data_IF_401621016488
#
_entry.id   IF_401621016488
#
_cell.length_a   1.000
_cell.length_b   1.000
_cell.length_c   1.000
_cell.angle_alpha   90.00
_cell.angle_beta   90.00
_cell.angle_gamma   90.00
#
_symmetry.space_group_name_H-M   'P 1'
#
loop_
_entity.id
_entity.type
_entity.pdbx_description
1 polymer ?
#
# COMPACT_ATOMS: atom_id res chain seq x y z
N UNK A 1 44.06 -40.34 29.55
CA UNK A 1 43.75 -39.36 27.84
C UNK A 1 42.27 -39.72 28.21
N UNK A 2 41.48 -38.68 28.70
CA UNK A 2 39.51 -38.35 28.82
C UNK A 2 39.61 -38.27 27.22
N UNK A 3 38.13 -38.48 27.02
CA UNK A 3 37.61 -39.32 25.35
C UNK A 3 37.28 -37.52 25.04
N UNK A 4 37.53 -37.82 23.79
CA UNK A 4 37.08 -36.49 22.37
C UNK A 4 35.68 -36.07 22.30
N UNK A 5 35.61 -34.53 23.34
CA UNK A 5 34.60 -33.98 23.33
C UNK A 5 34.62 -32.96 21.81
N UNK A 6 34.57 -33.62 20.89
CA UNK A 6 34.25 -33.01 19.53
C UNK A 6 33.07 -33.46 18.90
N UNK A 7 32.04 -32.83 19.67
CA UNK A 7 30.88 -33.12 18.63
C UNK A 7 29.59 -32.62 19.39
N UNK A 8 29.67 -31.37 19.61
CA UNK A 8 28.43 -29.94 19.34
C UNK A 8 28.82 -29.02 18.01
N UNK A 9 28.80 -29.71 16.88
CA UNK A 9 28.53 -29.12 15.71
C UNK A 9 26.97 -28.45 16.06
N UNK A 10 26.88 -26.98 16.19
CA UNK A 10 26.17 -26.36 16.12
C UNK A 10 25.35 -26.95 14.68
N UNK A 11 24.32 -27.02 14.13
CA UNK A 11 23.55 -27.41 13.36
C UNK A 11 23.54 -26.33 12.49
N UNK A 12 24.00 -26.05 11.30
CA UNK A 12 24.40 -25.31 10.60
C UNK A 12 22.82 -24.54 9.82
N UNK A 13 22.03 -23.27 10.59
CA UNK A 13 20.90 -22.96 10.74
C UNK A 13 20.49 -22.01 9.22
N UNK A 14 20.00 -23.03 8.32
CA UNK A 14 19.68 -22.69 6.98
C UNK A 14 18.22 -21.85 6.84
N UNK A 15 18.11 -20.97 5.96
CA UNK A 15 17.24 -20.15 5.82
C UNK A 15 16.48 -19.70 4.55
N UNK A 16 15.24 -19.76 4.24
CA UNK A 16 14.59 -19.68 3.05
C UNK A 16 14.40 -18.33 3.01
N UNK A 17 14.23 -17.91 1.80
CA UNK A 17 13.43 -16.70 1.53
C UNK A 17 11.94 -17.11 1.31
N UNK A 18 10.90 -16.03 1.80
CA UNK A 18 9.50 -16.52 1.97
C UNK A 18 9.09 -15.50 0.45
N UNK A 19 7.90 -15.55 -0.19
CA UNK A 19 7.22 -14.56 -1.02
C UNK A 19 6.83 -13.58 -0.34
N UNK A 20 5.68 -15.00 0.70
CA UNK A 20 4.60 -13.84 1.55
C UNK A 20 4.76 -14.37 2.96
N UNK A 21 3.62 -13.23 4.32
CA UNK A 21 3.38 -13.97 5.17
C UNK A 21 1.46 -13.84 5.34
N UNK A 22 0.95 -14.51 5.85
CA UNK A 22 -0.37 -14.15 6.72
C UNK A 22 -0.67 -13.63 7.25
N UNK A 23 -1.01 -12.11 7.07
CA UNK A 23 -1.60 -11.18 8.62
C UNK A 23 -2.87 -11.82 9.48
N UNK A 24 -2.51 -11.12 10.58
CA UNK A 24 -3.94 -11.40 11.40
C UNK A 24 -5.39 -11.55 11.45
N UNK A 25 -5.17 -10.74 10.62
CA UNK A 25 -6.86 -10.12 9.50
C UNK A 25 -6.94 -11.22 8.43
N UNK A 26 -5.83 -12.74 8.51
CA UNK A 26 -6.22 -13.36 6.98
C UNK A 26 -5.90 -12.92 5.43
N UNK A 27 -5.12 -11.63 5.62
CA UNK A 27 -4.91 -11.09 4.29
C UNK A 27 -3.50 -12.04 4.20
N UNK A 28 -3.25 -11.97 2.62
CA UNK A 28 -1.56 -12.45 1.99
C UNK A 28 -1.01 -10.94 2.31
N UNK A 29 0.58 -10.65 2.67
CA UNK A 29 1.21 -9.23 2.41
C UNK A 29 2.55 -10.60 2.02
N UNK A 30 3.14 -9.90 0.71
CA UNK A 30 3.87 -9.97 0.39
C UNK A 30 4.68 -8.91 0.19
N UNK A 31 5.94 -9.53 -0.11
CA UNK A 31 7.74 -8.92 -0.09
C UNK A 31 6.93 -7.32 -0.80
N UNK A 32 7.31 -6.25 0.15
CA UNK A 32 7.18 -4.90 -0.91
C UNK A 32 5.45 -4.26 -0.80
N UNK A 33 5.28 -4.85 0.49
CA UNK A 33 3.21 -4.81 0.93
C UNK A 33 3.86 -3.84 2.15
N UNK A 34 2.57 -2.98 2.14
CA UNK A 34 2.77 -1.74 3.11
C UNK A 34 1.90 -2.58 4.39
N UNK A 35 1.97 -2.16 5.63
CA UNK A 35 1.25 -3.23 6.66
C UNK A 35 1.68 -2.49 8.20
N UNK A 36 0.98 -2.49 8.28
CA UNK A 36 0.51 -2.40 10.17
C UNK A 36 1.00 -3.68 11.32
N UNK A 37 1.95 -3.17 11.84
CA UNK A 37 2.48 -4.64 12.51
C UNK A 37 2.38 -3.69 14.07
N UNK A 38 2.53 -4.82 15.16
CA UNK A 38 3.14 -4.77 16.98
C UNK A 38 4.13 -5.18 16.75
N UNK A 39 5.23 -3.74 17.87
CA UNK A 39 6.15 -3.78 18.07
C UNK A 39 6.42 -2.94 19.72
N UNK A 40 6.95 -3.74 20.60
CA UNK A 40 6.95 -3.16 21.62
C UNK A 40 5.44 -2.90 22.30
N UNK A 41 4.74 -3.05 22.30
CA UNK A 41 3.50 -2.95 22.83
C UNK A 41 2.77 -2.11 21.93
N UNK A 42 3.41 -1.59 20.77
CA UNK A 42 2.77 -0.23 20.21
C UNK A 42 2.61 -0.66 18.32
N UNK A 43 1.38 0.15 17.66
CA UNK A 43 1.09 -0.38 16.83
C UNK A 43 1.79 0.64 15.59
N UNK A 44 2.70 0.27 14.83
CA UNK A 44 3.39 0.81 13.65
C UNK A 44 3.32 0.58 12.15
N UNK A 45 4.11 1.44 11.71
CA UNK A 45 3.80 1.35 10.11
C UNK A 45 5.20 0.75 9.42
N UNK A 46 5.16 0.03 8.39
CA UNK A 46 6.14 -0.40 7.40
C UNK A 46 5.74 -0.69 6.43
N UNK A 47 7.04 -1.30 5.82
CA UNK A 47 7.27 -1.87 4.57
C UNK A 47 8.09 -2.91 4.50
N UNK A 48 7.09 -4.40 4.02
CA UNK A 48 8.13 -5.41 4.24
C UNK A 48 9.04 -5.47 2.93
N UNK A 49 10.67 -5.80 3.85
CA UNK A 49 11.75 -5.84 2.69
C UNK A 49 11.98 -7.33 2.64
N UNK A 50 11.94 -7.83 3.50
CA UNK A 50 12.58 -9.43 3.71
C UNK A 50 11.40 -10.41 3.99
N UNK A 51 11.30 -12.01 4.30
CA UNK A 51 10.70 -12.39 4.69
C UNK A 51 11.08 -13.76 5.18
N UNK A 52 11.73 -14.44 5.90
CA UNK A 52 12.55 -15.75 5.80
C UNK A 52 11.63 -16.46 7.02
N UNK A 53 12.15 -18.20 6.54
CA UNK A 53 11.46 -19.25 7.77
C UNK A 53 12.84 -20.27 7.43
N UNK A 54 13.20 -20.44 8.51
CA UNK A 54 14.20 -21.64 9.11
C UNK A 54 13.77 -23.14 8.07
N UNK A 55 15.03 -23.10 7.36
CA UNK A 55 14.77 -24.55 7.16
C UNK A 55 14.63 -25.73 7.14
N UNK A 56 13.60 -26.43 6.98
CA UNK A 56 12.92 -27.30 7.98
C UNK A 56 12.02 -27.40 9.04
N UNK A 57 11.61 -26.39 9.20
CA UNK A 57 10.82 -26.51 10.34
C UNK A 57 9.45 -25.87 9.83
N UNK A 58 8.03 -26.13 10.72
CA UNK A 58 7.38 -25.41 10.54
C UNK A 58 6.99 -24.36 10.63
N UNK A 59 6.66 -23.12 9.82
CA UNK A 59 6.39 -21.69 9.96
C UNK A 59 5.86 -21.28 10.64
N UNK A 60 4.27 -22.19 11.69
CA UNK A 60 4.10 -21.52 12.50
C UNK A 60 4.51 -21.98 13.76
N UNK A 61 5.66 -22.91 13.75
CA UNK A 61 6.24 -22.85 15.51
C UNK A 61 7.11 -21.32 15.78
N UNK A 62 6.99 -21.13 16.62
CA UNK A 62 7.36 -19.34 17.55
C UNK A 62 8.71 -19.67 16.92
N UNK A 63 9.42 -18.45 16.76
CA UNK A 63 10.77 -18.16 16.07
C UNK A 63 10.94 -19.15 14.51
N UNK A 64 10.48 -19.66 14.42
CA UNK A 64 10.65 -20.16 13.11
C UNK A 64 10.68 -19.16 11.46
N UNK A 65 10.23 -18.67 11.94
CA UNK A 65 9.95 -17.29 11.24
C UNK A 65 10.46 -15.92 11.28
N UNK A 66 10.79 -14.84 10.93
CA UNK A 66 10.87 -13.50 11.02
C UNK A 66 10.74 -12.17 9.77
N UNK A 67 10.20 -11.51 10.05
CA UNK A 67 9.95 -10.28 8.47
C UNK A 67 11.06 -9.29 9.20
N UNK A 68 11.57 -8.81 8.24
CA UNK A 68 12.28 -7.31 7.85
C UNK A 68 10.92 -6.54 7.48
N UNK A 69 10.61 -5.50 8.08
CA UNK A 69 10.04 -4.17 7.89
C UNK A 69 11.20 -2.97 8.04
N UNK A 70 10.82 -2.47 6.93
CA UNK A 70 11.43 -1.14 6.61
C UNK A 70 10.42 -0.02 7.40
N UNK A 71 10.88 1.02 8.32
CA UNK A 71 9.76 1.25 9.31
C UNK A 71 10.28 2.85 8.45
N UNK A 72 8.21 3.19 9.01
CA UNK A 72 7.81 4.46 8.71
C UNK A 72 7.21 4.84 9.55
N UNK A 73 7.19 6.30 10.35
CA UNK A 73 6.39 6.95 10.73
C UNK A 73 4.80 7.72 10.31
N UNK A 74 3.95 7.55 11.13
CA UNK A 74 2.80 8.08 10.52
C UNK A 74 2.68 10.28 11.00
N UNK A 75 3.21 10.62 9.96
CA UNK A 75 2.89 12.28 10.44
C UNK A 75 1.59 12.60 11.05
N UNK A 76 1.58 13.46 11.78
CA UNK A 76 0.34 14.04 12.78
C UNK A 76 -0.48 15.11 11.78
N UNK A 77 0.73 15.40 10.49
CA UNK A 77 -0.06 16.44 9.31
C UNK A 77 -0.67 15.05 8.44
N UNK A 78 -1.73 15.81 7.64
CA UNK A 78 -2.24 15.32 5.98
C UNK A 78 -1.41 16.50 5.31
N UNK A 79 -1.50 15.11 3.93
CA UNK A 79 -0.69 16.35 2.57
C UNK A 79 -2.33 17.26 2.70
N UNK A 80 -1.79 18.27 1.74
CA UNK A 80 -2.52 19.51 1.75
C UNK A 80 -3.03 19.12 0.17
N UNK A 81 -2.97 18.72 -0.78
CA UNK A 81 -3.18 18.30 -1.73
C UNK A 81 -4.50 17.21 -1.62
N UNK A 82 -3.87 16.12 -1.17
CA UNK A 82 -4.65 14.73 -1.57
C UNK A 82 -5.39 14.63 0.15
N UNK A 83 -5.62 15.37 1.18
CA UNK A 83 -6.02 15.59 2.33
C UNK A 83 -5.23 13.92 3.18
N UNK A 84 -4.36 13.32 2.60
CA UNK A 84 -4.23 11.70 3.29
C UNK A 84 -3.29 11.86 3.88
N UNK A 85 -2.94 10.85 5.18
CA UNK A 85 -1.49 10.97 6.09
C UNK A 85 -0.37 10.55 5.44
N UNK A 86 0.71 11.12 5.55
CA UNK A 86 1.68 10.84 5.03
C UNK A 86 2.74 9.70 5.86
N UNK A 87 3.45 9.20 5.24
CA UNK A 87 4.46 8.06 5.79
C UNK A 87 5.54 8.41 5.36
N UNK A 88 6.62 8.75 6.48
CA UNK A 88 8.12 9.20 6.62
C UNK A 88 8.93 8.35 6.90
N UNK A 89 9.81 7.78 6.19
CA UNK A 89 11.04 6.68 6.32
C UNK A 89 12.17 6.98 7.60
N UNK A 90 11.77 5.97 8.54
CA UNK A 90 12.80 6.40 10.12
C UNK A 90 13.97 5.82 9.25
N UNK A 91 14.51 5.42 8.28
CA UNK A 91 15.92 4.98 8.34
C UNK A 91 15.75 3.59 9.37
N UNK A 92 14.90 3.05 10.14
CA UNK A 92 15.04 2.22 10.82
C UNK A 92 14.99 0.78 9.92
N UNK A 93 15.17 -0.50 10.47
CA UNK A 93 15.19 -1.76 10.37
C UNK A 93 14.16 -2.51 11.44
N UNK A 94 12.86 -2.95 11.32
CA UNK A 94 12.63 -3.89 12.35
C UNK A 94 12.39 -4.95 11.91
N UNK A 95 12.62 -5.96 12.79
CA UNK A 95 12.27 -7.49 12.86
C UNK A 95 11.02 -7.55 13.51
N UNK A 96 10.06 -8.30 13.43
CA UNK A 96 8.70 -8.90 14.34
C UNK A 96 8.55 -10.32 13.63
N UNK A 97 8.14 -11.25 14.01
CA UNK A 97 7.52 -12.08 13.91
C UNK A 97 5.85 -12.40 13.36
N UNK A 98 5.48 -13.20 12.28
CA UNK A 98 4.55 -13.39 11.57
C UNK A 98 3.18 -13.01 12.40
N UNK A 99 2.94 -13.32 13.61
CA UNK A 99 1.65 -13.07 14.01
C UNK A 99 1.73 -11.62 14.65
N UNK A 100 2.56 -10.71 14.34
CA UNK A 100 2.68 -9.24 14.57
C UNK A 100 2.37 -8.37 13.81
N UNK A 101 2.49 -8.80 12.53
CA UNK A 101 1.61 -8.22 11.18
C UNK A 101 0.24 -8.40 11.56
N UNK A 102 -0.46 -7.10 11.70
CA UNK A 102 -1.93 -7.00 11.56
C UNK A 102 -2.88 -7.15 10.63
N UNK A 103 -2.53 -6.22 9.38
CA UNK A 103 -3.37 -5.98 7.89
C UNK A 103 -2.39 -5.32 7.34
N UNK A 104 -2.66 -5.29 5.87
CA UNK A 104 -1.97 -4.48 4.95
C UNK A 104 -2.83 -3.55 4.51
N UNK A 105 -1.98 -2.41 3.47
CA UNK A 105 -2.75 -1.01 3.37
C UNK A 105 -2.43 -0.43 1.87
N UNK A 106 -2.91 0.09 1.56
CA UNK A 106 -2.49 0.71 0.34
C UNK A 106 -1.76 2.22 0.93
N UNK A 107 -0.25 2.56 0.25
CA UNK A 107 0.51 3.34 0.03
C UNK A 107 0.74 3.96 -1.69
N UNK A 108 0.90 4.91 -1.42
CA UNK A 108 1.67 5.76 -2.47
C UNK A 108 2.64 6.80 -2.59
N UNK A 109 3.09 6.51 -3.35
CA UNK A 109 5.02 7.45 -3.68
C UNK A 109 4.38 8.84 -3.57
N UNK A 110 4.56 9.84 -2.72
CA UNK A 110 4.16 11.03 -2.90
C UNK A 110 5.55 11.94 -3.63
N UNK A 111 5.12 11.38 -5.30
CA UNK A 111 6.20 12.02 -6.63
C UNK A 111 5.79 13.30 -6.98
N UNK A 112 4.49 14.01 -6.56
CA UNK A 112 4.97 15.72 -6.53
C UNK A 112 5.78 16.32 -5.22
N UNK A 113 6.06 16.03 -4.19
CA UNK A 113 6.93 15.82 -3.20
C UNK A 113 8.50 15.90 -3.75
N UNK A 114 8.74 14.65 -4.43
CA UNK A 114 9.83 14.11 -4.82
C UNK A 114 10.44 14.09 -6.47
N UNK A 115 9.42 15.40 -6.71
CA UNK A 115 9.44 15.72 -8.60
C UNK A 115 10.03 14.04 -9.89
N UNK A 116 9.26 13.11 -9.09
CA UNK A 116 9.73 12.27 -9.98
C UNK A 116 9.22 11.99 -11.22
N UNK A 117 9.77 11.67 -12.49
CA UNK A 117 9.84 11.51 -13.99
C UNK A 117 9.61 10.66 -14.21
N UNK A 118 8.15 10.71 -15.54
CA UNK A 118 7.94 9.96 -16.39
C UNK A 118 8.97 9.27 -17.56
N UNK A 119 9.85 8.00 -17.12
CA UNK A 119 10.59 7.78 -18.53
C UNK A 119 10.63 6.33 -19.35
N UNK A 120 10.76 6.76 -20.21
CA UNK A 120 10.38 5.12 -20.96
C UNK A 120 11.70 4.12 -20.13
N UNK A 121 10.69 3.13 -20.35
CA UNK A 121 11.09 1.76 -19.96
C UNK A 121 12.36 1.36 -20.45
N UNK A 122 12.90 0.03 -20.89
CA UNK A 122 13.20 -1.22 -21.86
C UNK A 122 12.50 -1.68 -22.19
N UNK A 123 11.28 -1.52 -22.19
CA UNK A 123 10.26 -2.89 -22.09
C UNK A 123 9.34 -2.37 -23.02
N UNK A 124 8.55 -2.74 -24.08
CA UNK A 124 7.87 -2.68 -25.25
C UNK A 124 6.70 -2.63 -24.68
N UNK A 125 5.60 -2.35 -24.74
CA UNK A 125 3.90 -2.58 -24.60
C UNK A 125 3.79 -3.51 -25.02
N UNK A 126 3.11 -4.92 -24.66
CA UNK A 126 2.61 -5.75 -25.30
C UNK A 126 0.83 -5.77 -25.67
N UNK A 127 0.58 -6.30 -26.64
CA UNK A 127 -0.91 -5.87 -27.05
C UNK A 127 -1.19 -7.07 -27.54
N UNK A 128 -2.42 -7.82 -26.71
CA UNK A 128 -2.72 -8.90 -27.25
C UNK A 128 -1.79 -10.37 -27.42
N UNK A 129 -0.55 -10.18 -26.77
CA UNK A 129 0.34 -10.96 -26.57
C UNK A 129 1.55 -10.63 -27.51
N UNK A 130 1.17 -9.87 -28.54
CA UNK A 130 2.37 -9.33 -29.54
C UNK A 130 3.16 -8.00 -29.12
N UNK A 131 4.47 -7.70 -28.96
CA UNK A 131 5.13 -6.97 -28.89
C UNK A 131 5.10 -6.26 -30.03
N UNK A 132 4.35 -4.29 -28.75
CA UNK A 132 4.89 -3.61 -30.29
C UNK A 132 5.87 -2.81 -29.98
N UNK A 133 6.10 -1.60 -31.22
CA UNK A 133 7.56 -0.89 -30.89
C UNK A 133 7.23 0.14 -29.93
N UNK A 134 6.68 0.44 -29.62
CA UNK A 134 5.72 1.35 -28.25
C UNK A 134 6.56 0.84 -27.09
N UNK A 135 7.45 1.61 -26.86
CA UNK A 135 8.14 1.73 -25.50
C UNK A 135 7.09 1.96 -24.32
N UNK A 136 7.18 1.26 -23.30
CA UNK A 136 6.22 1.47 -22.48
C UNK A 136 6.86 2.62 -21.33
N UNK A 137 5.92 3.47 -20.89
CA UNK A 137 6.43 4.67 -20.05
C UNK A 137 5.95 4.66 -18.27
N UNK A 138 7.20 4.73 -17.61
CA UNK A 138 6.44 4.23 -16.18
C UNK A 138 7.14 5.69 -15.43
N UNK A 139 6.69 5.47 -14.08
CA UNK A 139 7.06 6.67 -13.32
C UNK A 139 8.65 6.34 -12.43
N UNK A 140 9.31 6.83 -13.04
CA UNK A 140 10.32 6.55 -12.11
C UNK A 140 10.89 7.59 -10.47
N UNK A 141 10.78 6.97 -9.40
CA UNK A 141 10.50 7.72 -8.14
C UNK A 141 12.07 7.79 -8.18
N UNK A 142 12.54 9.32 -7.48
CA UNK A 142 13.85 9.74 -7.74
C UNK A 142 14.40 9.31 -5.77
N UNK A 143 13.54 9.18 -4.81
CA UNK A 143 13.78 8.61 -3.72
C UNK A 143 12.52 8.05 -2.74
N UNK A 144 12.96 6.94 -2.04
CA UNK A 144 11.65 6.29 -0.82
C UNK A 144 11.57 6.61 0.35
N UNK A 145 11.39 8.35 0.42
CA UNK A 145 11.26 8.64 1.55
C UNK A 145 10.29 8.74 2.04
N UNK A 146 9.21 9.24 1.25
CA UNK A 146 7.37 9.67 1.81
C UNK A 146 6.79 9.41 0.28
N UNK A 147 5.77 8.94 1.55
CA UNK A 147 4.69 8.01 0.86
C UNK A 147 3.35 8.36 1.49
N UNK A 148 2.10 8.42 0.58
CA UNK A 148 0.83 8.67 1.19
C UNK A 148 0.39 7.61 1.33
N UNK A 149 -0.52 7.66 2.96
CA UNK A 149 -1.26 6.31 3.21
C UNK A 149 -2.65 6.70 2.61
N UNK A 150 -2.86 5.63 1.58
CA UNK A 150 -4.06 5.96 0.45
C UNK A 150 -5.33 5.58 1.18
N UNK A 151 -5.92 6.67 1.67
CA UNK A 151 -7.57 6.46 2.57
C UNK A 151 -8.55 6.44 1.48
N UNK A 152 -8.64 6.71 -0.06
CA UNK A 152 -9.18 6.38 -1.17
C UNK A 152 -9.52 4.59 -1.41
N UNK A 153 -8.38 3.76 -0.86
CA UNK A 153 -8.17 2.41 -0.48
C UNK A 153 -9.91 2.26 -0.24
N UNK A 154 -10.62 0.98 -0.92
CA UNK A 154 -11.89 0.73 0.36
C UNK A 154 -11.23 -0.52 0.93
N UNK A 155 -10.08 -1.49 0.19
CA UNK A 155 -9.02 -2.64 1.36
C UNK A 155 -8.83 -2.08 2.50
N UNK A 156 -8.94 -2.66 3.69
CA UNK A 156 -8.85 -2.94 5.23
C UNK A 156 -9.25 -1.23 5.60
N UNK A 157 -9.85 -0.18 5.08
CA UNK A 157 -10.41 0.99 5.33
C UNK A 157 -10.93 1.13 6.63
N UNK A 158 -11.74 0.43 7.63
CA UNK A 158 -12.43 0.32 8.71
C UNK A 158 -11.00 -0.14 9.80
N UNK A 159 -10.10 -1.24 9.81
CA UNK A 159 -8.78 -1.30 10.43
C UNK A 159 -8.22 -0.31 10.45
N UNK A 160 -7.85 0.82 9.04
CA UNK A 160 -7.07 1.70 8.74
C UNK A 160 -7.80 3.36 10.43
N UNK A 161 -9.10 2.83 10.25
CA UNK A 161 -9.37 4.16 11.12
C UNK A 161 -9.78 3.88 12.15
N UNK A 162 -9.82 2.74 12.63
CA UNK A 162 -9.57 1.89 14.11
C UNK A 162 -8.19 2.74 14.69
N UNK A 163 -7.47 2.00 13.79
CA UNK A 163 -5.74 2.16 14.29
C UNK A 163 -5.26 3.59 14.16
N UNK A 164 -5.29 3.90 13.59
CA UNK A 164 -5.06 5.66 13.28
C UNK A 164 -5.96 7.20 14.28
N UNK A 165 -5.48 8.19 14.54
CA UNK A 165 -5.64 9.18 15.08
C UNK A 165 -6.86 9.69 13.91
N UNK A 166 -8.74 9.77 15.21
CA UNK A 166 -9.35 10.85 13.99
C UNK A 166 -9.60 11.42 13.14
N UNK A 167 -7.95 12.27 13.94
CA UNK A 167 -7.53 13.68 12.93
C UNK A 167 -7.16 13.68 12.19
N UNK A 168 -6.42 12.22 11.81
CA UNK A 168 -6.05 11.96 10.49
C UNK A 168 -6.82 11.25 9.34
N UNK A 169 -7.89 10.26 10.08
CA UNK A 169 -8.85 9.40 9.23
C UNK A 169 -10.24 10.05 8.77
N UNK A 170 -10.49 11.11 9.42
CA UNK A 170 -11.96 12.10 9.66
C UNK A 170 -11.90 12.51 8.22
N UNK A 171 -13.05 12.09 7.70
CA UNK A 171 -13.63 12.57 6.24
C UNK A 171 -14.02 14.01 6.25
N UNK A 172 -13.02 15.07 5.71
CA UNK A 172 -13.23 16.43 5.65
C UNK A 172 -14.22 16.55 4.94
N UNK A 173 -15.50 17.33 5.37
CA UNK A 173 -16.47 17.93 3.94
C UNK A 173 -15.46 19.00 2.57
N UNK A 174 -16.00 18.42 2.00
CA UNK A 174 -15.73 18.88 0.41
C UNK A 174 -16.10 20.75 0.71
N UNK A 175 -17.43 20.55 1.24
CA UNK A 175 -18.03 22.41 1.07
C UNK A 175 -18.53 22.43 2.74
N UNK A 176 -18.00 23.54 3.07
CA UNK A 176 -18.37 24.07 4.64
C UNK A 176 -20.41 23.71 4.81
N UNK A 177 -20.23 23.41 5.76
CA UNK A 177 -22.00 23.34 5.98
C UNK A 177 -23.52 24.56 5.58
N UNK A 178 -23.19 25.74 5.97
CA UNK A 178 -23.39 26.86 5.62
C UNK A 178 -23.67 26.69 4.35
N UNK A 179 -23.09 26.44 2.97
CA UNK A 179 -23.15 26.93 1.64
C UNK A 179 -23.26 25.37 1.21
N UNK A 180 -23.27 24.73 2.05
CA UNK A 180 -23.08 22.52 0.88
C UNK A 180 -24.61 22.40 0.70
N UNK A 181 -25.64 23.17 0.79
CA UNK A 181 -26.84 22.70 0.33
C UNK A 181 -27.09 23.85 -0.77
N UNK A 182 -26.80 24.78 -1.02
CA UNK A 182 -26.66 25.39 -1.68
C UNK A 182 -25.76 24.72 -2.87
N UNK A 183 -24.62 24.68 -3.13
CA UNK A 183 -23.82 24.17 -3.69
C UNK A 183 -24.21 22.40 -4.23
N UNK A 184 -25.48 22.00 -3.47
CA UNK A 184 -26.03 20.58 -4.16
C UNK A 184 -27.18 21.30 -4.85
N UNK A 185 -27.82 22.06 -4.52
CA UNK A 185 -28.84 22.40 -5.53
C UNK A 185 -28.53 23.13 -6.73
N UNK A 186 -26.99 23.68 -6.90
CA UNK A 186 -26.60 24.28 -7.73
C UNK A 186 -26.09 23.42 -9.07
N UNK A 187 -25.45 22.44 -8.23
CA UNK A 187 -25.10 21.31 -8.76
C UNK A 187 -26.22 20.36 -9.74
N UNK A 188 -27.08 20.13 -9.05
CA UNK A 188 -28.29 19.50 -9.34
C UNK A 188 -29.17 19.75 -10.56
N UNK A 189 -29.62 21.48 -9.84
CA UNK A 189 -30.00 22.07 -11.35
C UNK A 189 -28.98 21.86 -12.92
N UNK A 190 -27.54 21.97 -12.56
CA UNK A 190 -26.29 22.33 -13.63
C UNK A 190 -26.77 20.67 -14.64
N UNK A 191 -26.92 19.52 -13.74
CA UNK A 191 -26.70 18.12 -14.34
C UNK A 191 -28.12 18.08 -14.68
N UNK A 192 -29.55 18.82 -14.27
CA UNK A 192 -31.05 18.65 -14.45
C UNK A 192 -30.86 19.09 -16.32
N UNK A 193 -30.24 20.14 -16.56
CA UNK A 193 -29.77 20.02 -18.11
C UNK A 193 -28.65 19.75 -18.94
N UNK A 194 -27.83 19.11 -18.47
CA UNK A 194 -26.15 18.98 -19.01
C UNK A 194 -27.50 17.17 -19.10
N UNK A 195 -27.57 16.82 -17.88
CA UNK A 195 -28.17 14.86 -18.07
C UNK A 195 -28.92 14.86 -19.08
N UNK A 196 -29.51 15.31 -19.51
CA UNK A 196 -30.76 14.78 -20.72
C UNK A 196 -29.61 14.75 -22.40
N UNK A 197 -28.98 16.26 -22.40
CA UNK A 197 -28.36 16.15 -23.62
C UNK A 197 -26.99 14.92 -23.47
N UNK A 198 -26.41 14.56 -22.63
CA UNK A 198 -25.61 14.00 -22.53
C UNK A 198 -26.56 12.42 -22.70
N UNK A 199 -26.93 12.05 -22.21
CA UNK A 199 -27.68 11.05 -22.41
C UNK A 199 -28.74 10.56 -23.79
N UNK A 200 -28.71 12.01 -24.59
CA UNK A 200 -29.66 11.67 -26.28
C UNK A 200 -27.88 11.27 -26.98
N UNK A 201 -27.10 12.08 -26.60
CA UNK A 201 -26.09 11.73 -27.24
C UNK A 201 -25.71 10.42 -27.29
N UNK A 202 -24.91 10.28 -25.81
CA UNK A 202 -24.59 8.49 -25.75
C UNK A 202 -25.76 7.78 -26.56
N UNK A 203 -27.28 7.81 -26.91
CA UNK A 203 -28.10 6.82 -26.98
C UNK A 203 -27.81 6.84 -28.92
N UNK A 204 -27.26 8.53 -29.05
CA UNK A 204 -27.09 8.66 -30.38
C UNK A 204 -25.93 7.78 -31.05
N UNK A 205 -25.12 7.88 -30.31
CA UNK A 205 -23.70 7.08 -30.69
C UNK A 205 -23.78 5.24 -30.82
N UNK A 206 -24.71 5.10 -29.41
CA UNK A 206 -25.29 3.34 -29.39
C UNK A 206 -26.18 3.02 -30.20
N UNK A 207 -26.95 3.74 -30.98
CA UNK A 207 -27.67 3.33 -31.97
C UNK A 207 -26.77 3.60 -33.28
N UNK A 208 -25.64 4.38 -33.80
CA UNK A 208 -24.53 4.38 -34.85
C UNK A 208 -23.88 2.93 -34.69
N UNK A 209 -23.49 2.51 -33.75
CA UNK A 209 -22.35 0.98 -33.50
C UNK A 209 -23.19 -0.19 -33.15
N UNK A 210 -24.27 -0.10 -33.83
CA UNK A 210 -25.51 -0.97 -33.34
C UNK A 210 -25.70 -1.80 -35.24
N UNK A 211 -25.27 -1.04 -36.01
CA UNK A 211 -25.43 -1.29 -37.14
C UNK A 211 -24.32 -2.00 -37.72
#
# INVERSE_FOLDING_TARGET
LPPNMANLCSAEMTWDQCLFVISRTRHICHVGAWVFFKHLGTILTGRISKILARTGSDPTVSNSAVIFLDHFNVSEHRDVRLNMPLLLKSNRLILVEPHDILFDFNAQHDCMFAHCEIKESDVYVRQERLETEVRAKHLAHNDDIRYLLNMHALHNAHLIRETLPRTLVAPIPYKPPAVRAQFHRDVAASLQVSGPEKRAITQAKAKETRD
#
